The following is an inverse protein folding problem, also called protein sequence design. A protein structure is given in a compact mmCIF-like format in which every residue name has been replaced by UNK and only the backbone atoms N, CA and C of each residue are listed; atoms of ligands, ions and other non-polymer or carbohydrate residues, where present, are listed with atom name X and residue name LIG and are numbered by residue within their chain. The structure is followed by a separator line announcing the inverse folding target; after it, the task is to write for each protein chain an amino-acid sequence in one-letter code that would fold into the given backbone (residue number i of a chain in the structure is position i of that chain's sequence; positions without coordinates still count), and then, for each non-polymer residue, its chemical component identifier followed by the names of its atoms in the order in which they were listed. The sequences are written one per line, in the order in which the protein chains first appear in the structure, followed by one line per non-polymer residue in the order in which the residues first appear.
data_IF_001577934787
#
_entry.id   IF_001577934787
#
_cell.length_a   1.000
_cell.length_b   1.000
_cell.length_c   1.000
_cell.angle_alpha   90.00
_cell.angle_beta   90.00
_cell.angle_gamma   90.00
#
_symmetry.space_group_name_H-M   'P 1'
#
loop_
_entity.id
_entity.type
_entity.pdbx_description
1 polymer ?
#
# COMPACT_ATOMS: atom_id res chain seq x y z
N UNK A 1 -7.30 -19.37 -1.01
CA UNK A 1 -8.46 -19.48 -2.34
C UNK A 1 -8.21 -20.60 -2.96
N UNK A 2 -8.82 -20.99 -3.77
CA UNK A 2 -8.13 -21.84 -5.04
C UNK A 2 -7.62 -21.20 -6.55
N UNK A 3 -7.09 -21.44 -7.26
CA UNK A 3 -6.47 -21.05 -8.37
C UNK A 3 -6.88 -21.33 -9.78
N UNK A 4 -7.00 -20.59 -10.51
CA UNK A 4 -7.47 -21.50 -12.14
C UNK A 4 -6.92 -22.85 -12.44
N UNK A 5 -5.83 -23.59 -11.49
CA UNK A 5 -5.59 -25.04 -11.71
C UNK A 5 -6.48 -25.76 -10.84
N UNK A 6 -6.65 -25.16 -9.86
CA UNK A 6 -7.80 -26.30 -8.87
C UNK A 6 -6.48 -26.28 -7.47
N UNK A 7 -5.29 -25.22 -7.23
CA UNK A 7 -4.77 -25.63 -6.74
C UNK A 7 -5.84 -24.45 -5.04
N UNK A 8 -4.66 -25.16 -3.90
CA UNK A 8 -4.90 -24.25 -2.83
C UNK A 8 -4.52 -23.38 -2.44
N UNK A 9 -4.00 -22.44 -2.22
CA UNK A 9 -3.35 -21.21 -2.07
C UNK A 9 -3.37 -20.46 -0.66
N UNK A 10 -2.37 -21.10 -0.18
CA UNK A 10 -1.97 -20.08 1.11
C UNK A 10 -1.68 -19.16 1.54
N UNK A 11 -1.60 -18.13 1.92
CA UNK A 11 -1.14 -16.51 2.20
C UNK A 11 -1.05 -16.66 3.76
N UNK A 12 0.45 -15.63 3.88
CA UNK A 12 0.31 -15.27 5.34
C UNK A 12 -0.22 -13.98 6.22
N UNK A 13 -0.84 -14.49 7.00
CA UNK A 13 -1.78 -13.14 7.47
C UNK A 13 -0.74 -12.91 8.92
N UNK A 14 -0.49 -11.63 9.69
CA UNK A 14 -0.06 -11.45 10.85
C UNK A 14 -0.98 -10.38 11.23
N UNK A 15 -0.99 -11.59 12.86
CA UNK A 15 -2.63 -10.75 13.30
C UNK A 15 -2.31 -9.83 14.35
N UNK A 16 -0.88 -9.89 15.41
CA UNK A 16 -0.43 -9.29 16.32
C UNK A 16 0.90 -8.75 16.38
N UNK A 17 1.32 -8.21 17.32
CA UNK A 17 2.50 -8.20 17.39
C UNK A 17 3.86 -9.08 17.57
N UNK A 18 3.52 -10.07 18.28
CA UNK A 18 4.32 -11.39 18.37
C UNK A 18 4.65 -11.97 17.18
N UNK A 19 3.22 -11.87 16.22
CA UNK A 19 3.54 -12.35 14.58
C UNK A 19 4.91 -11.27 14.11
N UNK A 20 4.74 -9.91 14.16
CA UNK A 20 5.81 -9.30 13.68
C UNK A 20 7.18 -9.34 13.79
N UNK A 21 7.05 -9.59 15.67
CA UNK A 21 8.68 -10.03 16.11
C UNK A 21 8.76 -11.06 16.07
N UNK A 22 8.32 -12.15 15.23
CA UNK A 22 8.45 -13.60 14.86
C UNK A 22 9.58 -13.41 13.41
N UNK A 23 8.29 -12.27 12.42
CA UNK A 23 9.14 -12.42 11.17
C UNK A 23 10.74 -11.78 11.12
N UNK A 24 10.68 -10.78 11.98
CA UNK A 24 11.75 -9.96 12.38
C UNK A 24 13.00 -10.49 12.64
N UNK A 25 12.64 -11.97 13.48
CA UNK A 25 13.65 -12.72 13.82
C UNK A 25 13.94 -13.93 12.62
N UNK A 26 13.41 -13.67 11.91
CA UNK A 26 13.65 -14.69 10.59
C UNK A 26 14.58 -13.38 9.71
N UNK A 27 14.71 -12.34 10.13
CA UNK A 27 15.05 -11.60 9.09
C UNK A 27 14.46 -10.43 8.36
N UNK A 28 13.26 -10.87 8.41
CA UNK A 28 11.93 -9.84 7.27
C UNK A 28 11.96 -8.38 7.69
N UNK A 29 12.78 -7.46 7.23
CA UNK A 29 13.61 -6.25 7.11
C UNK A 29 11.83 -5.37 6.35
N UNK A 30 11.20 -5.67 5.61
CA UNK A 30 10.17 -5.24 4.87
C UNK A 30 8.49 -5.87 4.82
N UNK A 31 7.35 -5.07 5.01
CA UNK A 31 6.01 -5.77 4.98
C UNK A 31 6.06 -5.12 3.78
N UNK A 32 4.97 -5.98 2.73
CA UNK A 32 4.29 -5.16 1.98
C UNK A 32 2.77 -6.29 1.82
N UNK A 33 2.10 -5.30 2.24
CA UNK A 33 0.78 -6.04 2.62
C UNK A 33 -0.33 -5.74 1.63
N UNK A 34 -1.29 -6.56 1.37
CA UNK A 34 -1.78 -6.42 0.49
C UNK A 34 -3.34 -5.60 0.61
N UNK A 35 -3.86 -4.99 -0.41
CA UNK A 35 -4.91 -3.73 -0.32
C UNK A 35 -6.53 -4.24 -0.35
N UNK A 36 -6.26 -5.09 0.63
CA UNK A 36 -7.53 -6.33 1.30
C UNK A 36 -7.19 -6.67 2.11
N UNK A 37 -8.31 -7.03 2.83
CA UNK A 37 -8.31 -7.65 4.07
C UNK A 37 -8.53 -9.30 3.59
N UNK A 38 -7.62 -9.83 4.88
CA UNK A 38 -7.82 -11.31 4.93
C UNK A 38 -8.99 -12.08 4.40
N UNK A 39 -10.56 -11.07 4.95
CA UNK A 39 -11.46 -12.04 4.75
C UNK A 39 -12.29 -11.98 3.85
N UNK A 40 -11.80 -11.18 2.77
CA UNK A 40 -12.68 -10.45 0.94
C UNK A 40 -11.42 -10.11 0.45
N UNK A 41 -10.44 -11.36 -0.04
CA UNK A 41 -9.14 -10.94 -1.35
C UNK A 41 -9.22 -10.66 -2.19
N UNK A 42 -10.56 -10.99 -3.38
CA UNK A 42 -11.01 -10.56 -4.31
C UNK A 42 -11.65 -9.26 -4.28
N UNK A 43 -11.92 -8.67 -3.14
CA UNK A 43 -12.87 -7.08 -3.18
C UNK A 43 -11.47 -6.14 -2.24
N UNK A 44 -10.69 -5.16 -3.37
CA UNK A 44 -9.65 -4.57 -2.47
C UNK A 44 -10.65 -3.19 -2.04
N UNK A 45 -10.01 -2.59 -0.72
CA UNK A 45 -10.95 -1.73 -0.40
C UNK A 45 -9.89 -0.49 0.10
N UNK A 46 -7.91 -0.95 -0.43
CA UNK A 46 -7.38 0.52 -0.81
C UNK A 46 -7.09 0.72 -2.37
N UNK A 47 -6.79 1.74 -2.72
CA UNK A 47 -6.21 1.84 -3.53
C UNK A 47 -4.61 2.92 -3.09
N UNK A 48 -3.76 2.61 -3.99
CA UNK A 48 -2.09 3.20 -3.92
C UNK A 48 -1.54 3.84 -4.99
N UNK A 49 -1.51 5.60 -5.12
CA UNK A 49 -0.59 5.96 -5.97
C UNK A 49 0.65 6.04 -5.81
N UNK A 50 1.49 5.17 -6.39
CA UNK A 50 2.83 5.47 -6.20
C UNK A 50 3.78 6.59 -6.95
N UNK A 51 4.21 7.41 -6.54
CA UNK A 51 4.94 8.49 -6.78
C UNK A 51 6.50 8.22 -6.81
N UNK A 52 6.79 7.73 -8.01
CA UNK A 52 8.35 7.19 -8.07
C UNK A 52 9.16 8.41 -9.03
N UNK A 53 10.02 9.14 -9.00
CA UNK A 53 11.00 10.03 -9.52
C UNK A 53 11.60 9.30 -10.52
N UNK A 54 11.33 10.42 -11.62
CA UNK A 54 12.54 9.74 -12.56
C UNK A 54 13.78 10.42 -12.55
N UNK A 55 15.20 10.36 -13.28
CA UNK A 55 16.04 11.02 -13.28
C UNK A 55 16.05 12.68 -13.33
N UNK A 56 16.86 13.54 -12.78
CA UNK A 56 16.53 14.63 -12.46
C UNK A 56 15.19 15.71 -12.34
N UNK A 57 14.21 14.41 -11.61
CA UNK A 57 13.49 15.12 -10.47
C UNK A 57 13.40 15.21 -9.30
N UNK A 58 13.36 16.54 -9.26
CA UNK A 58 13.85 16.94 -7.64
C UNK A 58 12.57 16.50 -6.85
N UNK A 59 13.07 16.44 -5.04
CA UNK A 59 12.13 15.99 -4.22
C UNK A 59 11.05 16.85 -3.81
N UNK A 60 10.99 18.11 -4.45
CA UNK A 60 10.02 19.20 -5.02
C UNK A 60 8.69 18.92 -5.21
N UNK A 61 9.19 18.72 -6.21
CA UNK A 61 8.48 18.26 -7.51
C UNK A 61 7.47 16.93 -7.42
N UNK A 62 8.34 16.11 -6.73
CA UNK A 62 7.05 15.18 -6.07
C UNK A 62 6.53 14.93 -4.94
N UNK A 63 6.91 15.87 -3.79
CA UNK A 63 5.93 16.59 -3.26
C UNK A 63 5.10 17.38 -3.46
N UNK A 64 4.90 18.26 -4.91
CA UNK A 64 3.89 19.32 -5.48
C UNK A 64 3.15 18.61 -6.19
N UNK A 65 3.70 17.30 -6.41
CA UNK A 65 2.64 16.26 -7.64
C UNK A 65 1.88 15.74 -6.32
N UNK A 66 2.36 14.93 -5.32
CA UNK A 66 1.90 14.34 -4.27
C UNK A 66 0.63 15.36 -3.32
N UNK A 67 0.77 16.75 -3.12
CA UNK A 67 -0.18 17.84 -2.86
C UNK A 67 -1.42 17.45 -3.61
N UNK A 68 -0.72 17.68 -5.08
CA UNK A 68 -2.11 18.10 -6.08
C UNK A 68 -2.79 16.79 -6.17
N UNK A 69 -2.32 15.55 -6.39
CA UNK A 69 -3.03 14.04 -6.20
C UNK A 69 -3.95 14.46 -4.97
N UNK A 70 -3.38 14.64 -4.13
CA UNK A 70 -4.37 14.64 -2.47
C UNK A 70 -5.51 15.61 -2.89
N UNK A 71 -4.89 16.96 -3.37
CA UNK A 71 -6.01 17.93 -3.78
C UNK A 71 -7.31 17.22 -4.56
N UNK A 72 -7.11 16.31 -5.17
CA UNK A 72 -7.91 15.83 -6.80
C UNK A 72 -8.80 15.05 -6.05
N UNK A 73 -8.17 14.15 -5.43
CA UNK A 73 -9.26 12.85 -4.56
C UNK A 73 -10.19 13.62 -3.04
N UNK A 74 -9.50 14.73 -2.76
CA UNK A 74 -10.24 14.98 -1.72
C UNK A 74 -11.53 15.68 -2.33
N UNK A 75 -11.06 16.29 -3.52
CA UNK A 75 -12.68 17.05 -4.45
C UNK A 75 -13.81 15.63 -5.15
N UNK A 76 -12.76 14.56 -4.87
CA UNK A 76 -13.94 13.52 -5.44
C UNK A 76 -14.39 12.89 -4.23
N UNK A 77 -13.81 13.47 -2.60
CA UNK A 77 -15.05 13.02 -1.60
C UNK A 77 -14.26 12.39 -1.20
N UNK A 78 -12.83 11.70 -1.47
CA UNK A 78 -12.27 10.20 -1.27
C UNK A 78 -11.10 11.19 0.19
N UNK A 79 -11.04 10.03 1.10
CA UNK A 79 -9.91 10.71 2.23
C UNK A 79 -8.29 9.89 1.50
N UNK A 80 -7.70 10.56 0.80
CA UNK A 80 -6.33 10.12 0.85
C UNK A 80 -5.61 10.40 2.08
N UNK A 81 -4.48 9.73 2.32
CA UNK A 81 -3.12 9.55 3.47
C UNK A 81 -1.87 9.60 2.79
N UNK A 82 -0.98 10.44 2.46
CA UNK A 82 0.42 10.27 2.37
C UNK A 82 1.05 9.93 3.48
N UNK A 83 2.34 8.61 2.58
CA UNK A 83 3.59 8.36 3.63
C UNK A 83 4.84 8.61 2.42
N UNK A 84 6.03 8.67 3.11
CA UNK A 84 7.37 8.62 2.28
C UNK A 84 7.34 6.83 1.87
N UNK A 85 8.09 6.71 1.01
CA UNK A 85 8.01 5.17 0.31
C UNK A 85 9.21 4.25 1.09
N UNK A 86 9.84 5.18 1.61
CA UNK A 86 11.63 4.73 2.56
C UNK A 86 12.58 4.91 1.49
N UNK A 87 12.17 5.13 -0.15
CA UNK A 87 13.14 5.58 -0.91
C UNK A 87 13.20 7.58 -1.66
N UNK A 88 13.15 7.17 -3.17
CA UNK A 88 13.04 8.65 -3.01
C UNK A 88 11.23 9.10 -3.50
N UNK A 89 10.55 8.08 -3.36
CA UNK A 89 9.32 8.49 -3.73
C UNK A 89 7.82 8.98 -2.41
N UNK A 90 6.68 8.80 -2.65
CA UNK A 90 5.77 9.38 -2.22
C UNK A 90 4.80 7.91 -2.42
N UNK A 91 3.81 7.65 -1.12
CA UNK A 91 2.55 6.79 -1.43
C UNK A 91 1.27 7.41 -1.02
N UNK A 92 0.69 7.76 -1.64
CA UNK A 92 -0.79 8.25 -1.57
C UNK A 92 -1.71 7.01 -1.42
N UNK A 93 -2.23 6.57 -0.26
CA UNK A 93 -3.18 5.48 -0.13
C UNK A 93 -4.43 6.16 0.43
N UNK A 94 -5.74 5.26 -0.72
CA UNK A 94 -7.00 5.96 -0.28
C UNK A 94 -8.07 4.60 -0.34
N UNK A 95 -8.55 4.99 0.99
CA UNK A 95 -9.56 3.51 1.26
C UNK A 95 -10.99 3.48 0.64
N UNK A 96 -11.59 2.75 -0.06
CA UNK A 96 -12.49 2.69 -1.15
C UNK A 96 -13.37 1.41 0.07
N UNK A 97 -14.44 2.26 -0.81
CA UNK A 97 -15.90 1.08 0.36
C UNK A 97 -15.93 -0.09 0.08
N UNK A 98 -16.09 -0.93 0.96
CA UNK A 98 -16.12 -2.61 1.68
C UNK A 98 -17.10 -3.49 0.90
#
# INVERSE_FOLDING_TARGET
SINSEGETKTYLSVEDAKGYLALAQFGVVEFHTWGTHRTKLDKPDQIVFDLDPGEGISWREVVEAAVHIKGGLEVLGLVPFAKTSGGKGIHITVPVTR
#
